data_IF_513973396308
#
_entry.id   IF_513973396308
#
_cell.length_a   1.000
_cell.length_b   1.000
_cell.length_c   1.000
_cell.angle_alpha   90.00
_cell.angle_beta   90.00
_cell.angle_gamma   90.00
#
_symmetry.space_group_name_H-M   'P 1'
#
loop_
_entity.id
_entity.type
_entity.pdbx_description
1 polymer ?
#
# COMPACT_ATOMS: atom_id res chain seq x y z
N UNK A 1 33.50 -16.75 51.33
CA UNK A 1 32.86 -16.35 50.39
C UNK A 1 33.16 -14.91 50.17
N UNK A 2 33.54 -14.09 49.20
CA UNK A 2 33.76 -12.94 48.90
C UNK A 2 32.72 -11.87 48.98
N UNK A 3 32.89 -10.95 50.22
CA UNK A 3 31.76 -9.86 50.42
C UNK A 3 32.22 -8.91 49.24
N UNK A 4 31.48 -8.80 48.31
CA UNK A 4 31.43 -8.24 47.16
C UNK A 4 30.39 -6.70 47.67
N UNK A 5 31.05 -5.90 48.33
CA UNK A 5 30.92 -4.72 48.81
C UNK A 5 31.24 -4.08 47.40
N UNK A 6 30.69 -4.09 46.54
CA UNK A 6 31.19 -2.82 45.35
C UNK A 6 30.01 -1.66 46.56
N UNK A 7 30.73 -0.45 46.03
CA UNK A 7 30.93 0.45 46.91
C UNK A 7 29.24 0.45 46.79
N UNK A 8 28.02 1.69 47.64
CA UNK A 8 26.52 1.74 47.39
C UNK A 8 26.01 2.76 46.54
N UNK A 9 27.38 3.28 45.86
CA UNK A 9 26.92 4.31 44.58
C UNK A 9 27.05 3.40 43.53
N UNK A 10 27.71 2.33 43.13
CA UNK A 10 27.67 1.27 42.06
C UNK A 10 26.64 0.48 42.04
N UNK A 11 26.30 0.13 43.70
CA UNK A 11 25.08 -0.93 43.33
C UNK A 11 23.61 -0.19 43.05
N UNK A 12 23.68 1.22 43.47
CA UNK A 12 22.71 2.19 43.19
C UNK A 12 22.41 2.44 41.91
N UNK A 13 23.54 2.88 40.99
CA UNK A 13 23.70 3.23 39.77
C UNK A 13 23.05 1.88 38.77
N UNK A 14 23.92 0.47 39.20
CA UNK A 14 23.23 -0.87 38.39
C UNK A 14 21.91 -1.07 38.93
N UNK A 15 21.02 -1.10 39.96
CA UNK A 15 19.75 -0.52 40.26
C UNK A 15 19.07 0.46 39.68
N UNK A 16 19.31 1.41 39.06
CA UNK A 16 18.21 2.36 38.64
C UNK A 16 18.82 1.94 37.30
N UNK A 17 20.09 1.71 36.92
CA UNK A 17 19.67 1.10 35.34
C UNK A 17 18.91 -0.07 35.04
N UNK A 18 18.59 -1.08 35.56
CA UNK A 18 17.86 -2.05 35.65
C UNK A 18 16.49 -1.51 35.29
N UNK A 19 16.32 -0.77 36.61
CA UNK A 19 14.53 0.82 36.77
C UNK A 19 14.60 1.29 35.10
N UNK A 20 15.42 1.95 35.07
CA UNK A 20 15.71 2.83 33.85
C UNK A 20 14.88 1.86 32.61
N UNK A 21 16.06 0.38 32.62
CA UNK A 21 15.27 -0.25 31.49
C UNK A 21 14.52 -1.50 31.40
N UNK A 22 13.59 -1.16 32.33
CA UNK A 22 12.25 -2.10 32.79
C UNK A 22 12.29 -3.45 33.00
N UNK A 23 13.80 -3.93 32.89
CA UNK A 23 14.02 -5.48 33.48
C UNK A 23 13.27 -5.79 35.12
N UNK A 24 13.55 -4.95 35.96
CA UNK A 24 13.03 -4.94 36.90
C UNK A 24 11.63 -5.39 37.17
N UNK A 25 10.80 -4.66 36.02
CA UNK A 25 9.42 -4.59 35.81
C UNK A 25 8.92 -5.96 35.13
N UNK A 26 9.94 -6.58 34.17
CA UNK A 26 9.64 -7.56 33.45
C UNK A 26 9.67 -8.54 34.68
N UNK A 27 10.92 -9.14 34.92
CA UNK A 27 10.86 -9.90 35.72
C UNK A 27 9.73 -9.41 37.32
N UNK A 28 9.60 -8.52 37.63
CA UNK A 28 8.58 -8.67 38.89
C UNK A 28 7.24 -9.11 38.54
N UNK A 29 6.90 -8.82 36.79
CA UNK A 29 5.28 -9.72 35.96
C UNK A 29 5.79 -10.77 35.90
N UNK A 30 6.87 -11.44 34.99
CA UNK A 30 6.96 -12.78 35.40
C UNK A 30 6.84 -13.83 36.96
N UNK A 31 7.63 -13.10 37.77
CA UNK A 31 6.81 -13.79 39.39
C UNK A 31 5.48 -13.57 39.59
N UNK A 32 4.93 -12.58 39.05
CA UNK A 32 3.53 -12.38 39.23
C UNK A 32 2.97 -13.07 38.35
N UNK A 33 3.14 -13.88 37.38
CA UNK A 33 2.18 -14.48 36.57
C UNK A 33 2.57 -15.99 36.62
N UNK A 34 4.18 -16.34 37.78
CA UNK A 34 4.57 -17.58 38.03
C UNK A 34 3.45 -17.60 39.86
N UNK A 35 3.31 -16.70 40.00
CA UNK A 35 2.93 -16.65 41.60
C UNK A 35 1.10 -17.32 41.36
N UNK A 36 0.17 -16.27 40.11
CA UNK A 36 -1.20 -16.21 39.81
C UNK A 36 -1.45 -17.84 39.39
N UNK A 37 -0.37 -18.71 38.73
CA UNK A 37 -0.54 -19.83 38.51
C UNK A 37 -1.13 -20.75 39.38
N UNK A 38 -2.21 -21.18 38.86
CA UNK A 38 -3.38 -22.71 40.02
C UNK A 38 -2.48 -23.87 40.06
N UNK A 39 -2.04 -24.23 38.54
CA UNK A 39 -1.20 -25.41 38.85
C UNK A 39 0.09 -25.10 38.70
N UNK A 40 0.86 -24.87 39.99
CA UNK A 40 2.22 -24.66 40.10
C UNK A 40 3.34 -25.51 38.90
N UNK A 41 4.67 -24.98 38.45
CA UNK A 41 4.71 -26.03 37.49
C UNK A 41 5.98 -26.41 38.28
N UNK A 42 6.18 -28.06 37.81
CA UNK A 42 7.11 -28.99 38.60
C UNK A 42 8.85 -28.23 38.43
N UNK A 43 9.03 -27.62 37.52
CA UNK A 43 10.04 -26.86 36.96
C UNK A 43 10.14 -25.06 37.20
N UNK A 44 9.88 -24.14 38.22
CA UNK A 44 9.11 -22.91 38.44
C UNK A 44 10.65 -22.14 37.14
N UNK A 45 11.80 -22.69 37.30
CA UNK A 45 13.02 -22.12 36.16
C UNK A 45 12.75 -22.25 35.12
N UNK A 46 11.92 -23.27 34.13
CA UNK A 46 11.65 -23.65 32.85
C UNK A 46 10.42 -22.67 32.10
N UNK A 47 9.72 -22.28 33.78
CA UNK A 47 8.57 -20.94 33.10
C UNK A 47 8.97 -19.92 33.11
N UNK A 48 9.80 -19.64 34.14
CA UNK A 48 10.76 -18.41 34.12
C UNK A 48 11.51 -17.88 32.80
N UNK A 49 12.22 -19.15 32.33
CA UNK A 49 13.11 -19.23 31.06
C UNK A 49 12.14 -18.53 29.57
N UNK A 50 10.86 -19.55 29.76
CA UNK A 50 9.74 -19.80 28.86
C UNK A 50 9.02 -18.19 28.73
N UNK A 51 8.53 -17.46 29.53
CA UNK A 51 8.21 -16.40 30.46
C UNK A 51 9.05 -15.08 29.78
N UNK A 52 10.25 -15.17 30.01
CA UNK A 52 10.91 -14.25 29.80
C UNK A 52 11.49 -14.56 28.21
N UNK A 53 11.84 -15.54 27.26
CA UNK A 53 11.61 -14.95 26.05
C UNK A 53 10.43 -14.78 25.51
N UNK A 54 9.38 -15.00 25.85
CA UNK A 54 8.00 -14.29 25.38
C UNK A 54 7.60 -13.08 25.80
N UNK A 55 7.95 -12.47 26.79
CA UNK A 55 8.15 -11.25 27.40
C UNK A 55 8.70 -10.31 26.29
N UNK A 56 9.43 -10.72 25.27
CA UNK A 56 9.90 -9.22 24.65
C UNK A 56 9.58 -8.89 23.19
N UNK A 57 7.62 -8.89 23.65
CA UNK A 57 6.94 -8.56 22.48
C UNK A 57 6.24 -8.19 23.48
N UNK A 58 6.27 -6.36 23.82
CA UNK A 58 5.30 -5.83 24.81
C UNK A 58 4.34 -5.37 23.85
N UNK A 59 3.17 -5.91 24.16
CA UNK A 59 1.95 -6.10 23.95
C UNK A 59 1.70 -4.48 23.11
N UNK A 60 1.80 -3.30 23.53
CA UNK A 60 1.76 -1.95 23.32
C UNK A 60 2.54 -1.85 22.25
N UNK A 61 3.97 -2.56 22.24
CA UNK A 61 4.68 -2.30 20.51
C UNK A 61 3.64 -3.14 19.19
N UNK A 62 3.71 -4.37 19.52
CA UNK A 62 3.24 -5.05 18.87
C UNK A 62 1.56 -4.60 18.18
N UNK A 63 0.59 -3.99 19.28
CA UNK A 63 -0.41 -3.30 18.74
C UNK A 63 0.14 -1.77 18.21
N UNK A 64 0.97 -1.26 18.72
CA UNK A 64 1.61 -0.07 17.30
C UNK A 64 2.14 -0.19 15.99
N UNK A 65 2.72 -1.20 16.12
CA UNK A 65 2.93 -1.86 15.04
C UNK A 65 2.01 -2.24 14.00
N UNK A 66 0.97 -2.86 14.66
CA UNK A 66 -0.40 -3.28 14.14
C UNK A 66 -0.86 -1.77 13.58
N UNK A 67 -1.39 -1.15 14.30
CA UNK A 67 -1.97 0.65 13.39
C UNK A 67 -0.95 0.98 12.42
N UNK A 68 0.36 1.03 12.28
CA UNK A 68 1.44 1.27 11.66
C UNK A 68 1.41 0.85 10.01
N UNK A 69 1.06 -0.60 10.35
CA UNK A 69 0.90 -1.27 9.02
C UNK A 69 -0.70 -1.40 8.57
N UNK A 70 -1.51 -0.74 9.10
CA UNK A 70 -3.07 -0.75 8.84
C UNK A 70 -2.66 0.85 8.09
N UNK A 71 -2.45 2.05 8.93
CA UNK A 71 -2.16 3.36 8.07
C UNK A 71 -1.37 2.75 6.59
N UNK A 72 -0.72 2.45 6.99
CA UNK A 72 0.67 2.27 5.52
C UNK A 72 -0.15 1.47 4.25
N UNK A 73 -0.63 0.39 4.68
CA UNK A 73 -1.28 -0.35 3.48
C UNK A 73 -2.58 0.12 3.04
N UNK A 74 -3.40 1.05 3.64
CA UNK A 74 -4.37 2.60 3.52
C UNK A 74 -3.68 3.24 2.17
N UNK A 75 -2.60 3.46 2.94
CA UNK A 75 -1.97 4.89 1.49
C UNK A 75 -0.99 3.94 0.78
N UNK A 76 -0.94 2.78 0.89
CA UNK A 76 0.05 1.92 -0.38
C UNK A 76 -1.71 1.93 -1.44
N UNK A 77 -3.13 1.74 -0.91
CA UNK A 77 -3.96 1.15 -1.59
C UNK A 77 -4.63 2.86 -2.60
N UNK A 78 -4.74 3.49 -2.01
CA UNK A 78 -4.70 4.93 -2.13
C UNK A 78 -3.71 5.18 -3.70
N UNK A 79 -2.44 5.54 -2.95
CA UNK A 79 -1.34 5.42 -4.21
C UNK A 79 -1.84 4.64 -5.24
N UNK A 80 -1.79 3.26 -5.26
CA UNK A 80 -1.83 2.57 -6.25
C UNK A 80 -2.82 3.25 -6.94
N UNK A 81 -4.28 3.17 -6.61
CA UNK A 81 -5.88 3.55 -7.40
C UNK A 81 -5.38 4.65 -8.04
N UNK A 82 -4.59 6.14 -7.20
CA UNK A 82 -4.66 6.76 -8.08
C UNK A 82 -3.39 7.11 -8.95
N UNK A 83 -2.58 6.01 -8.76
CA UNK A 83 -1.50 5.93 -10.08
C UNK A 83 -2.24 5.03 -11.25
N UNK A 84 -3.17 4.08 -10.96
CA UNK A 84 -3.99 3.22 -11.95
C UNK A 84 -5.18 4.68 -12.78
N UNK A 85 -5.24 5.20 -11.80
CA UNK A 85 -6.26 6.37 -12.56
C UNK A 85 -5.24 7.45 -13.54
N UNK A 86 -4.35 7.66 -13.07
CA UNK A 86 -3.37 8.70 -13.28
C UNK A 86 -2.82 8.13 -15.01
N UNK A 87 -2.19 6.58 -14.94
CA UNK A 87 -1.75 6.03 -16.28
C UNK A 87 -3.54 5.70 -17.18
N UNK A 88 -4.46 5.93 -16.54
CA UNK A 88 -5.64 5.90 -17.71
C UNK A 88 -6.25 7.17 -17.86
N UNK A 89 -5.76 8.24 -17.29
CA UNK A 89 -5.87 9.46 -18.06
C UNK A 89 -4.70 9.92 -19.45
N UNK A 90 -3.37 9.35 -18.84
CA UNK A 90 -2.00 9.69 -19.45
C UNK A 90 -2.60 9.01 -21.13
N UNK A 91 -3.49 7.60 -20.80
CA UNK A 91 -3.71 6.89 -22.14
C UNK A 91 -4.74 7.37 -22.70
N UNK A 92 -5.72 8.02 -21.93
CA UNK A 92 -7.19 8.75 -22.84
C UNK A 92 -6.18 9.94 -23.60
N UNK A 93 -5.56 10.47 -23.02
CA UNK A 93 -5.19 12.35 -23.42
C UNK A 93 -4.52 11.72 -24.55
N UNK A 94 -3.77 10.92 -24.61
CA UNK A 94 -2.44 9.80 -25.34
C UNK A 94 -3.41 9.83 -27.09
N UNK A 95 -4.98 9.33 -26.68
CA UNK A 95 -5.61 8.34 -27.45
C UNK A 95 -6.74 9.54 -27.76
N UNK A 96 -7.00 10.59 -27.45
CA UNK A 96 -7.49 12.27 -27.75
C UNK A 96 -6.73 13.02 -29.02
N UNK A 97 -5.45 12.22 -28.42
CA UNK A 97 -4.37 13.30 -29.48
C UNK A 97 -4.64 12.77 -30.71
N UNK A 98 -4.66 11.30 -30.79
CA UNK A 98 -4.47 10.77 -32.62
C UNK A 98 -5.88 10.52 -33.05
N UNK A 99 -7.24 10.90 -32.30
CA UNK A 99 -8.59 11.10 -33.25
C UNK A 99 -8.55 12.71 -33.28
N UNK A 100 -8.00 13.40 -33.01
CA UNK A 100 -8.47 14.58 -33.57
C UNK A 100 -7.53 15.20 -35.06
N UNK A 101 -6.62 13.88 -35.29
CA UNK A 101 -6.15 14.64 -36.69
C UNK A 101 -6.81 14.55 -37.83
N UNK A 102 -7.69 15.52 -38.22
CA UNK A 102 -8.25 15.60 -39.17
C UNK A 102 -7.39 15.80 -40.51
N UNK A 103 -8.22 15.02 -41.33
CA UNK A 103 -7.16 14.68 -42.56
C UNK A 103 -6.51 15.48 -43.41
N UNK A 104 -5.83 15.93 -44.17
CA UNK A 104 -5.73 17.49 -44.95
C UNK A 104 -6.80 17.29 -46.04
N UNK A 105 -7.16 18.40 -46.17
CA UNK A 105 -8.00 18.38 -47.28
C UNK A 105 -7.02 19.36 -48.21
N UNK A 106 -7.54 18.21 -49.49
CA UNK A 106 -6.84 18.78 -50.45
C UNK A 106 -7.18 19.50 -51.08
N UNK A 107 -6.64 21.12 -51.10
CA UNK A 107 -7.15 21.75 -52.00
C UNK A 107 -6.47 21.66 -52.74
N UNK A 108 -6.81 21.26 -54.03
CA UNK A 108 -6.74 20.82 -55.98
C UNK A 108 -7.00 22.33 -56.31
N UNK A 109 -6.14 23.35 -56.07
CA UNK A 109 -5.84 24.07 -56.96
C UNK A 109 -6.10 23.46 -58.30
N UNK A 110 -7.54 23.74 -59.31
CA UNK A 110 -7.74 23.39 -60.44
C UNK A 110 -7.83 24.97 -61.16
N UNK A 111 -6.79 25.52 -61.87
CA UNK A 111 -7.21 27.01 -62.81
C UNK A 111 -7.26 26.04 -64.28
N UNK A 112 -8.43 25.99 -64.42
CA UNK A 112 -8.92 26.67 -65.89
C UNK A 112 -8.26 26.09 -67.17
N UNK A 113 -8.58 24.95 -67.63
CA UNK A 113 -8.23 24.88 -69.29
C UNK A 113 -9.56 24.07 -69.61
N UNK A 114 -10.29 25.06 -70.74
CA UNK A 114 -11.32 24.84 -71.90
C UNK A 114 -12.10 23.20 -72.10
N UNK A 115 -13.22 23.27 -73.03
CA UNK A 115 -13.80 24.04 -72.82
C UNK A 115 -15.27 22.67 -73.48
N UNK A 116 -16.30 23.17 -73.95
CA UNK A 116 -17.86 22.90 -73.95
C UNK A 116 -18.08 21.27 -74.70
N UNK A 117 -18.71 20.48 -74.51
CA UNK A 117 -19.45 19.79 -75.47
C UNK A 117 -20.96 19.03 -74.34
N UNK A 118 -21.97 19.96 -74.63
CA UNK A 118 -23.16 19.16 -74.65
C UNK A 118 -23.29 18.17 -74.78
N UNK A 119 -24.38 16.82 -73.82
CA UNK A 119 -25.14 16.19 -74.56
C UNK A 119 -26.18 15.71 -73.58
N UNK A 120 -27.31 16.01 -73.69
CA UNK A 120 -28.52 15.62 -72.17
C UNK A 120 -28.09 14.01 -72.34
N UNK A 121 -28.35 13.44 -70.91
CA UNK A 121 -28.68 12.31 -70.98
C UNK A 121 -29.40 12.03 -69.26
N UNK A 122 -30.41 13.34 -69.26
CA UNK A 122 -31.50 13.07 -68.43
C UNK A 122 -32.24 12.01 -68.29
N UNK A 123 -32.10 10.74 -67.87
CA UNK A 123 -33.83 10.53 -67.09
C UNK A 123 -32.91 9.35 -65.77
N UNK A 124 -33.81 9.33 -64.80
CA UNK A 124 -33.41 8.81 -63.17
C UNK A 124 -33.70 7.53 -62.90
N UNK A 125 -33.12 7.00 -62.23
CA UNK A 125 -33.34 5.91 -61.63
C UNK A 125 -34.71 5.95 -60.45
N UNK A 126 -35.26 5.09 -59.71
CA UNK A 126 -35.48 3.58 -59.96
C UNK A 126 -36.87 3.50 -59.70
N UNK A 127 -36.98 1.61 -59.40
CA UNK A 127 -38.08 1.02 -59.16
C UNK A 127 -39.13 0.81 -59.00
N UNK A 128 -40.23 -0.01 -59.47
CA UNK A 128 -41.67 -0.60 -59.30
C UNK A 128 -41.44 -2.32 -59.54
N UNK A 129 -42.01 -2.63 -58.11
CA UNK A 129 -43.22 -3.90 -58.30
C UNK A 129 -43.25 -5.34 -59.25
N UNK A 130 -42.80 -6.27 -58.09
CA UNK A 130 -43.14 -7.23 -58.41
C UNK A 130 -44.87 -7.34 -58.32
N UNK A 131 -45.45 -8.02 -59.57
CA UNK A 131 -46.69 -8.43 -59.39
C UNK A 131 -46.20 -9.45 -61.25
N UNK A 132 -46.39 -10.58 -61.47
CA UNK A 132 -47.59 -12.11 -60.60
C UNK A 132 -47.01 -13.13 -61.52
#
# INVERSE_FOLDING_TARGET
MAHYRASESKREQFRRYLEKSGVLDTITSVLVALYEETEKPNNALDFIKLHLGASGSEPADAEALRLELADLQQKFNLLMEENKELKNRVRRCSLDSQINRVPPVSVTSNPVFYLPFQLMQYEPSPDNGAVE
#
